data_IF_729039299943
#
_entry.id   IF_729039299943
#
_cell.length_a   1.000
_cell.length_b   1.000
_cell.length_c   1.000
_cell.angle_alpha   90.00
_cell.angle_beta   90.00
_cell.angle_gamma   90.00
#
_symmetry.space_group_name_H-M   'P 1'
#
loop_
_entity.id
_entity.type
_entity.pdbx_description
1 polymer ?
#
# COMPACT_ATOMS: atom_id res chain seq x y z
N UNK A 1 18.19 12.83 0.63
CA UNK A 1 18.07 12.25 1.50
C UNK A 1 17.41 11.29 1.10
N UNK A 2 17.41 9.57 1.38
CA UNK A 2 17.12 8.38 0.75
C UNK A 2 16.20 8.22 1.28
N UNK A 3 14.84 7.52 0.80
CA UNK A 3 14.00 6.63 1.06
C UNK A 3 14.42 5.64 1.79
N UNK A 4 13.86 5.39 3.07
CA UNK A 4 13.77 4.07 3.89
C UNK A 4 12.67 3.20 3.36
N UNK A 5 11.65 3.31 4.25
CA UNK A 5 11.16 2.57 3.38
C UNK A 5 10.89 2.22 1.74
N UNK A 6 10.61 1.05 1.25
CA UNK A 6 10.66 0.54 0.46
C UNK A 6 12.01 -0.07 -0.19
N UNK A 7 12.56 0.96 -0.07
CA UNK A 7 14.41 1.13 -0.59
C UNK A 7 15.36 -0.19 0.57
N UNK A 8 14.68 -0.50 1.63
CA UNK A 8 15.64 -0.71 2.41
C UNK A 8 14.62 -2.06 2.90
N UNK A 9 15.06 -3.55 3.26
CA UNK A 9 14.61 -4.52 4.38
C UNK A 9 13.80 -4.26 5.40
N UNK A 10 13.07 -3.95 5.98
CA UNK A 10 11.95 -3.66 7.29
C UNK A 10 10.85 -4.48 7.98
N UNK A 11 10.65 -4.11 8.93
CA UNK A 11 8.98 -3.81 9.52
C UNK A 11 8.50 -2.57 9.83
N UNK A 12 7.49 -2.17 9.61
CA UNK A 12 6.30 -0.92 9.92
C UNK A 12 5.47 -0.93 10.49
N UNK A 13 4.91 -0.56 11.18
CA UNK A 13 3.60 -0.50 11.91
C UNK A 13 3.42 0.77 11.60
N UNK A 14 1.39 0.01 11.07
CA UNK A 14 0.90 1.43 10.44
C UNK A 14 -0.14 1.67 11.38
N UNK A 15 -1.06 2.76 12.10
CA UNK A 15 -2.06 3.24 12.78
C UNK A 15 -2.57 4.81 11.82
N UNK A 16 -3.74 4.44 11.81
CA UNK A 16 -4.77 5.94 11.63
C UNK A 16 -5.97 5.51 11.55
N UNK A 17 -7.03 5.97 9.99
CA UNK A 17 -8.09 6.20 10.19
C UNK A 17 -8.18 6.01 8.45
N UNK A 18 -9.53 4.67 8.71
CA UNK A 18 -9.96 4.19 7.61
C UNK A 18 -11.78 4.90 7.08
N UNK A 19 -12.12 5.55 6.43
CA UNK A 19 -13.07 6.22 5.89
C UNK A 19 -13.60 5.53 4.55
N UNK A 20 -15.03 4.70 4.79
CA UNK A 20 -15.81 4.15 3.84
C UNK A 20 -16.73 5.35 3.42
N UNK A 21 -17.43 5.25 2.12
CA UNK A 21 -18.87 6.31 1.84
C UNK A 21 -19.66 5.67 2.72
N UNK A 22 -20.42 6.94 3.07
CA UNK A 22 -21.44 6.83 3.71
C UNK A 22 -21.25 6.37 4.98
N UNK A 23 -19.92 6.23 5.58
CA UNK A 23 -19.83 6.37 7.34
C UNK A 23 -18.84 7.07 7.51
N UNK A 24 -18.81 6.53 9.14
CA UNK A 24 -17.80 7.51 10.25
C UNK A 24 -17.02 6.88 10.25
N UNK A 25 -15.21 7.83 10.33
CA UNK A 25 -13.99 7.35 10.42
C UNK A 25 -13.71 6.17 11.55
N UNK A 26 -13.16 4.63 10.89
CA UNK A 26 -12.93 3.87 12.13
C UNK A 26 -11.18 3.57 12.04
N UNK A 27 -11.00 3.22 13.49
CA UNK A 27 -9.35 3.04 13.27
C UNK A 27 -8.85 1.98 12.67
N UNK A 28 -7.46 2.15 12.15
CA UNK A 28 -6.75 0.85 11.16
C UNK A 28 -5.38 0.93 11.78
N UNK A 29 -5.51 -0.17 12.30
CA UNK A 29 -3.92 -0.41 12.35
C UNK A 29 -3.49 -1.88 11.29
N UNK A 30 -2.19 -1.70 11.10
CA UNK A 30 -1.62 -2.85 10.13
C UNK A 30 -0.24 -2.89 10.65
N UNK A 31 0.59 -4.04 9.98
CA UNK A 31 2.26 -4.25 10.13
C UNK A 31 2.31 -4.24 8.39
N UNK A 32 3.37 -3.87 8.09
CA UNK A 32 4.37 -4.37 6.91
C UNK A 32 5.33 -5.04 7.27
N UNK A 33 5.78 -5.76 6.13
CA UNK A 33 7.17 -6.06 5.66
C UNK A 33 7.41 -6.08 5.03
N UNK A 34 8.77 -5.93 4.57
CA UNK A 34 9.78 -4.99 2.88
C UNK A 34 10.69 -6.34 2.98
N UNK A 35 11.10 -6.74 1.83
CA UNK A 35 12.07 -8.08 1.81
C UNK A 35 12.57 -7.82 0.73
N UNK A 36 13.93 -7.83 0.66
CA UNK A 36 14.44 -8.05 -1.04
C UNK A 36 15.42 -9.14 -1.01
N UNK A 37 14.95 -9.50 -2.52
CA UNK A 37 15.98 -10.60 -2.63
C UNK A 37 17.07 -10.61 -3.64
N UNK A 38 17.84 -11.55 -4.44
CA UNK A 38 18.57 -10.73 -5.26
C UNK A 38 18.07 -10.20 -6.72
N UNK A 39 18.55 -9.32 -7.87
CA UNK A 39 18.32 -8.98 -9.07
C UNK A 39 17.16 -7.83 -8.65
N UNK A 40 17.60 -7.06 -7.78
CA UNK A 40 16.26 -5.91 -7.65
C UNK A 40 15.00 -6.38 -7.59
N UNK A 41 14.34 -7.53 -7.16
CA UNK A 41 13.20 -7.98 -6.69
C UNK A 41 13.37 -7.67 -5.30
N UNK A 42 11.84 -6.68 -5.06
CA UNK A 42 11.06 -6.84 -3.09
C UNK A 42 9.83 -7.46 -3.25
N UNK A 43 9.68 -7.89 -2.15
CA UNK A 43 8.05 -8.17 -1.73
C UNK A 43 7.89 -6.86 -0.70
N UNK A 44 6.36 -6.71 -0.63
CA UNK A 44 5.79 -5.77 0.48
C UNK A 44 4.75 -7.02 1.31
N UNK A 45 4.41 -7.11 2.02
CA UNK A 45 3.31 -7.86 2.57
C UNK A 45 2.70 -6.86 3.46
N UNK A 46 1.50 -6.42 3.34
CA UNK A 46 0.79 -5.77 4.46
C UNK A 46 -0.43 -6.61 4.61
N UNK A 47 -0.58 -6.14 6.29
CA UNK A 47 -2.16 -5.98 6.82
C UNK A 47 -2.56 -5.79 7.73
N UNK A 48 -4.00 -5.16 7.41
CA UNK A 48 -4.42 -4.26 7.96
C UNK A 48 -5.77 -4.44 8.56
N UNK A 49 -5.91 -4.45 10.17
CA UNK A 49 -6.68 -4.44 11.01
C UNK A 49 -7.51 -3.57 11.48
N UNK A 50 -8.98 -4.21 12.02
CA UNK A 50 -9.56 -3.05 12.19
C UNK A 50 -9.86 -3.45 13.75
N UNK A 51 -9.54 -2.66 14.98
CA UNK A 51 -9.77 -3.09 16.10
C UNK A 51 -10.92 -2.90 16.84
N UNK A 52 -11.99 -1.96 16.40
CA UNK A 52 -12.68 -1.24 17.05
C UNK A 52 -14.44 -1.99 16.46
N UNK A 53 -14.45 -2.85 15.32
CA UNK A 53 -15.47 -3.09 14.87
C UNK A 53 -15.13 -4.64 13.90
N UNK A 54 -16.45 -5.41 13.75
CA UNK A 54 -16.24 -6.94 13.64
C UNK A 54 -16.36 -7.08 12.04
N UNK A 55 -14.73 -6.97 11.21
CA UNK A 55 -14.54 -6.67 10.32
C UNK A 55 -13.20 -7.66 10.06
N UNK A 56 -13.60 -8.26 8.69
CA UNK A 56 -12.49 -9.06 8.11
C UNK A 56 -10.88 -8.08 7.51
N UNK A 57 -10.06 -8.82 8.10
CA UNK A 57 -8.62 -7.96 7.67
C UNK A 57 -8.54 -7.54 6.56
N UNK A 58 -7.78 -6.83 5.46
CA UNK A 58 -7.31 -6.69 4.73
C UNK A 58 -5.44 -7.02 4.54
N UNK A 59 -4.95 -7.91 3.62
CA UNK A 59 -4.34 -8.28 3.53
C UNK A 59 -3.88 -7.83 1.98
N UNK A 60 -2.33 -7.74 1.71
CA UNK A 60 -1.88 -7.14 0.33
C UNK A 60 -0.55 -8.28 0.28
N UNK A 61 -0.41 -8.33 -0.79
CA UNK A 61 1.34 -8.49 -0.96
C UNK A 61 1.35 -8.52 -2.54
N UNK A 62 2.40 -7.63 -2.29
CA UNK A 62 2.83 -6.80 -3.61
C UNK A 62 4.33 -7.64 -4.20
N UNK A 63 4.57 -7.95 -4.92
CA UNK A 63 6.05 -8.42 -5.61
C UNK A 63 6.68 -7.72 -6.74
N UNK A 64 7.61 -6.98 -7.03
CA UNK A 64 8.11 -5.96 -7.44
C UNK A 64 9.43 -5.90 -7.75
N UNK A 65 9.77 -5.01 -9.01
CA UNK A 65 11.51 -5.13 -9.71
C UNK A 65 11.25 -3.44 -9.47
N UNK A 66 12.40 -2.78 -9.25
CA UNK A 66 12.36 -1.44 -9.02
C UNK A 66 14.03 -1.47 -10.47
N UNK A 67 13.62 -0.16 -11.21
CA UNK A 67 13.65 0.15 -12.52
C UNK A 67 15.68 0.32 -12.43
N UNK A 68 16.07 0.45 -13.32
CA UNK A 68 17.79 1.10 -13.71
C UNK A 68 17.39 2.59 -13.03
N UNK A 69 18.19 2.77 -11.79
CA UNK A 69 18.11 4.28 -12.16
C UNK A 69 17.63 4.77 -10.42
N UNK A 70 16.36 3.47 -9.70
CA UNK A 70 15.98 3.86 -8.76
C UNK A 70 14.91 4.64 -8.41
N UNK A 71 14.18 5.24 -9.18
CA UNK A 71 13.61 5.84 -9.66
C UNK A 71 11.32 5.84 -9.75
N UNK A 72 11.85 4.28 -10.47
CA UNK A 72 10.46 3.96 -10.92
C UNK A 72 10.42 2.22 -10.32
N UNK A 73 9.01 1.79 -10.27
CA UNK A 73 9.13 0.25 -10.17
C UNK A 73 7.74 -0.09 -10.90
N UNK A 74 7.53 -1.42 -11.10
CA UNK A 74 6.76 -2.06 -11.25
C UNK A 74 6.84 -3.22 -10.56
N UNK A 75 4.96 -3.61 -10.00
CA UNK A 75 4.52 -4.80 -9.14
C UNK A 75 3.16 -5.19 -9.76
N UNK A 76 3.08 -6.68 -9.40
CA UNK A 76 1.66 -7.72 -9.33
C UNK A 76 1.58 -7.69 -7.85
N UNK A 77 -0.06 -7.71 -7.45
CA UNK A 77 -0.26 -7.57 -6.22
C UNK A 77 -1.63 -8.42 -6.34
N UNK A 78 -1.26 -9.18 -4.83
CA UNK A 78 -2.82 -9.86 -4.47
C UNK A 78 -3.22 -9.27 -3.64
N UNK A 79 -4.43 -8.75 -3.20
CA UNK A 79 -5.63 -7.80 -2.47
C UNK A 79 -6.51 -8.52 -2.30
N UNK A 80 -6.62 -8.85 -0.89
CA UNK A 80 -8.08 -9.81 -0.51
C UNK A 80 -9.56 -8.81 -0.62
N UNK A 81 -9.47 -8.06 -1.52
CA UNK A 81 -10.71 -7.02 -1.49
C UNK A 81 -10.54 -6.98 -3.44
N UNK A 82 -9.49 -6.81 -3.75
CA UNK A 82 -9.78 -6.54 -5.00
C UNK A 82 -9.20 -7.66 -5.94
N UNK A 83 -8.75 -8.65 -5.33
CA UNK A 83 -8.14 -9.81 -5.73
C UNK A 83 -6.74 -9.33 -6.48
N UNK A 84 -6.53 -10.36 -7.77
CA UNK A 84 -5.02 -9.82 -8.57
C UNK A 84 -4.96 -8.70 -9.38
N UNK A 85 -3.77 -8.25 -9.31
CA UNK A 85 -3.63 -6.65 -9.93
C UNK A 85 -1.93 -6.67 -10.19
N UNK A 86 -1.93 -5.48 -11.06
CA UNK A 86 -0.81 -4.74 -11.03
C UNK A 86 -0.95 -3.85 -10.97
N UNK A 87 0.50 -3.05 -10.71
CA UNK A 87 0.73 -1.42 -10.03
C UNK A 87 2.20 -1.09 -11.22
N UNK A 88 2.32 0.28 -10.74
CA UNK A 88 3.77 0.99 -11.15
C UNK A 88 3.72 2.05 -9.60
N UNK A 89 4.73 2.13 -9.46
CA UNK A 89 4.89 3.74 -8.58
C UNK A 89 6.12 4.30 -9.15
N UNK A 90 6.28 5.38 -8.47
CA UNK A 90 7.63 6.77 -8.49
C UNK A 90 8.30 6.85 -7.45
N UNK A 91 9.54 7.31 -7.35
CA UNK A 91 10.03 7.70 -6.35
C UNK A 91 10.35 8.94 -6.12
N UNK A 92 9.80 9.85 -5.80
CA UNK A 92 10.36 10.88 -5.82
C UNK A 92 11.05 11.51 -4.47
N UNK A 93 11.82 12.96 -4.37
CA UNK A 93 12.80 12.59 -3.24
C UNK A 93 11.96 12.91 -2.13
N UNK A 94 11.05 13.42 -1.75
CA UNK A 94 10.20 13.36 -0.88
C UNK A 94 8.96 12.38 -0.39
N UNK A 95 8.61 11.50 -1.53
CA UNK A 95 7.43 11.17 -1.51
C UNK A 95 7.60 9.91 -2.52
N UNK A 96 6.60 8.23 -2.28
CA UNK A 96 6.70 7.56 -3.25
C UNK A 96 4.90 7.33 -3.34
N UNK A 97 4.98 7.44 -4.84
CA UNK A 97 3.29 7.59 -5.31
C UNK A 97 3.37 5.47 -6.01
N UNK A 98 2.15 5.46 -5.98
CA UNK A 98 1.97 4.09 -6.59
C UNK A 98 0.44 4.27 -6.57
N UNK A 99 -0.01 3.54 -8.04
CA UNK A 99 -1.44 3.01 -8.25
C UNK A 99 -1.33 1.92 -8.54
N UNK A 100 -2.31 1.09 -8.21
CA UNK A 100 -2.24 -0.12 -9.15
C UNK A 100 -4.11 -0.70 -9.01
N UNK A 101 -4.37 -1.50 -10.37
CA UNK A 101 -5.70 -2.11 -10.96
C UNK A 101 -6.06 -3.49 -10.96
N UNK A 102 -7.01 -3.84 -10.84
CA UNK A 102 -7.27 -5.57 -10.95
C UNK A 102 -6.62 -5.61 -12.69
N UNK A 103 -6.42 -6.95 -12.89
CA UNK A 103 -6.16 -7.60 -13.87
C UNK A 103 -7.81 -8.10 -14.65
N UNK A 104 -7.65 -8.06 -15.61
CA UNK A 104 -9.35 -8.69 -16.71
C UNK A 104 -9.92 -9.99 -16.19
N UNK A 105 -8.45 -10.88 -15.57
CA UNK A 105 -9.33 -12.17 -15.13
C UNK A 105 -9.93 -11.92 -13.65
N UNK A 106 -10.25 -10.69 -13.23
CA UNK A 106 -11.10 -10.56 -12.32
C UNK A 106 -12.22 -10.79 -12.56
N UNK A 107 -13.06 -11.29 -11.22
CA UNK A 107 -14.34 -10.79 -11.50
C UNK A 107 -14.94 -9.75 -12.03
N UNK A 108 -16.17 -9.86 -12.29
CA UNK A 108 -16.62 -8.24 -13.05
C UNK A 108 -16.65 -7.26 -12.63
N UNK A 109 -17.27 -7.60 -10.57
CA UNK A 109 -17.37 -6.44 -10.30
C UNK A 109 -15.77 -5.80 -9.52
N UNK A 110 -15.30 -6.54 -9.58
CA UNK A 110 -13.81 -6.50 -9.59
C UNK A 110 -12.92 -5.69 -10.46
N UNK A 111 -13.46 -6.07 -11.83
CA UNK A 111 -12.42 -5.37 -13.02
C UNK A 111 -12.63 -3.80 -13.19
N UNK A 112 -12.84 -3.50 -12.36
CA UNK A 112 -12.56 -1.44 -12.10
C UNK A 112 -12.63 -1.35 -10.78
N UNK A 113 -11.73 -2.55 -10.00
CA UNK A 113 -10.88 -1.95 -8.96
C UNK A 113 -9.60 -1.30 -9.09
N UNK A 114 -9.47 -0.30 -8.41
CA UNK A 114 -7.83 0.29 -8.67
C UNK A 114 -7.68 0.99 -7.20
N UNK A 115 -6.24 1.53 -6.99
CA UNK A 115 -5.99 2.05 -5.78
C UNK A 115 -5.02 2.95 -6.15
N UNK A 116 -4.66 4.01 -4.80
CA UNK A 116 -3.71 4.51 -4.84
C UNK A 116 -3.16 5.15 -3.49
N UNK A 117 -2.38 5.44 -3.86
CA UNK A 117 -1.62 5.50 -2.55
C UNK A 117 -0.02 6.34 -2.82
N UNK A 118 -0.05 7.00 -1.88
CA UNK A 118 1.47 8.53 -1.56
C UNK A 118 1.72 7.91 -0.56
N UNK A 119 2.96 7.95 -0.37
CA UNK A 119 4.22 7.92 1.37
C UNK A 119 4.54 9.17 1.13
N UNK A 120 4.57 9.94 2.17
CA UNK A 120 5.20 11.09 2.48
C UNK A 120 6.02 10.74 3.36
N UNK A 121 7.52 11.44 3.19
CA UNK A 121 8.74 11.23 4.06
C UNK A 121 9.04 11.83 4.99
N UNK A 122 8.27 11.76 6.51
CA UNK A 122 8.76 12.62 8.06
C UNK A 122 9.82 12.68 8.45
N UNK A 123 10.45 11.41 8.67
CA UNK A 123 11.78 11.12 8.90
C UNK A 123 12.50 9.69 8.23
N UNK A 124 13.33 9.29 8.96
CA UNK A 124 13.90 8.44 8.12
C UNK A 124 13.05 6.93 9.26
N UNK A 125 12.43 6.92 9.99
CA UNK A 125 11.66 6.04 10.24
C UNK A 125 9.82 6.34 10.88
N UNK A 126 9.39 7.61 9.69
CA UNK A 126 8.40 7.83 9.84
C UNK A 126 7.58 8.14 8.10
N UNK A 127 6.94 7.56 8.09
CA UNK A 127 5.69 8.19 6.49
C UNK A 127 4.61 8.52 6.93
N UNK A 128 3.84 10.12 6.35
CA UNK A 128 2.36 9.96 6.28
C UNK A 128 2.02 9.12 5.21
N UNK A 129 0.78 8.56 5.26
CA UNK A 129 0.47 7.77 4.85
C UNK A 129 -1.22 8.31 4.24
N UNK A 130 -1.42 8.53 3.07
CA UNK A 130 -2.70 8.49 2.21
C UNK A 130 -2.91 7.49 0.99
N UNK A 131 -4.19 6.71 1.48
CA UNK A 131 -4.19 5.88 0.03
C UNK A 131 -5.58 6.12 -0.08
N UNK A 132 -6.24 5.57 -1.24
CA UNK A 132 -7.53 5.69 -1.74
C UNK A 132 -7.81 3.98 -2.26
N UNK A 133 -9.50 3.38 -2.31
CA UNK A 133 -9.65 2.23 -3.17
C UNK A 133 -10.79 2.93 -3.92
N UNK A 134 -10.76 2.82 -5.29
CA UNK A 134 -11.55 3.52 -6.49
C UNK A 134 -12.50 2.23 -6.67
N UNK A 135 -13.12 2.20 -7.16
CA UNK A 135 -14.60 1.41 -8.25
C UNK A 135 -14.92 2.15 -9.36
N UNK A 136 -14.17 2.10 -10.67
CA UNK A 136 -14.69 3.46 -11.73
C UNK A 136 -14.39 4.05 -10.85
N UNK A 137 -14.93 5.36 -11.39
CA UNK A 137 -14.83 6.66 -10.87
C UNK A 137 -15.38 7.11 -9.23
N UNK A 138 -15.84 5.89 -9.09
CA UNK A 138 -16.26 6.24 -7.23
C UNK A 138 -15.01 5.80 -6.68
N UNK A 139 -14.97 6.87 -5.22
CA UNK A 139 -14.20 5.91 -4.04
C UNK A 139 -14.77 5.00 -3.46
N UNK A 140 -14.26 3.99 -2.97
CA UNK A 140 -14.82 3.26 -2.06
C UNK A 140 -14.54 3.23 -0.69
N UNK A 141 -13.18 3.76 -0.49
CA UNK A 141 -12.64 4.09 0.89
C UNK A 141 -11.64 4.67 0.56
N UNK A 142 -10.76 5.53 2.08
CA UNK A 142 -9.78 6.72 1.79
C UNK A 142 -8.94 5.94 3.12
N UNK A 143 -8.17 6.39 3.44
CA UNK A 143 -7.23 5.88 4.44
C UNK A 143 -5.80 7.07 4.68
N UNK A 144 -6.05 7.57 5.95
CA UNK A 144 -4.96 8.25 6.26
C UNK A 144 -4.01 7.86 7.74
N UNK A 145 -3.26 7.61 7.42
CA UNK A 145 -2.14 6.75 8.78
C UNK A 145 -0.74 7.45 8.47
N UNK A 146 -0.21 6.72 10.06
CA UNK A 146 1.40 6.82 10.27
C UNK A 146 1.74 5.24 9.55
N UNK A 147 3.18 5.22 9.18
CA UNK A 147 4.02 4.61 8.92
C UNK A 147 4.88 4.51 10.22
N UNK A 148 5.23 3.41 10.78
CA UNK A 148 6.56 3.88 11.44
C UNK A 148 7.32 2.86 11.61
N UNK A 149 8.51 2.88 11.77
CA UNK A 149 9.49 1.40 10.80
C UNK A 149 9.77 1.10 13.02
N UNK A 150 9.60 -0.23 12.74
CA UNK A 150 9.39 -1.12 13.80
C UNK A 150 11.30 -1.14 14.43
N UNK A 151 11.10 -1.07 15.95
CA UNK A 151 12.76 -1.50 16.38
C UNK A 151 12.80 -3.00 16.17
N UNK A 152 13.69 -3.85 15.33
CA UNK A 152 14.10 -4.54 15.65
C UNK A 152 14.85 -5.46 17.10
#
# INVERSE_FOLDING_TARGET
MNHTFLMEAGRWTLQGNWLERDELPIVVKGKTLVAWSRDDWFTIVTKLTFPQVDRADIVLQCRGRLDPGDRRYTFVLQHSVLGRGEGEGQIAPHSIVQRHWALGDAPKERQRGSGFETLYRLSADRYAVSSALLSGHHLISTMDAMLERSAV
#
